data_IF_166083062372
#
_entry.id   IF_166083062372
#
_cell.length_a   1.000
_cell.length_b   1.000
_cell.length_c   1.000
_cell.angle_alpha   90.00
_cell.angle_beta   90.00
_cell.angle_gamma   90.00
#
_symmetry.space_group_name_H-M   'P 1'
#
loop_
_entity.id
_entity.type
_entity.pdbx_description
1 polymer ?
#
# COMPACT_ATOMS: atom_id res chain seq x y z
N UNK A 1 1.43 -32.09 30.52
CA UNK A 1 2.45 -30.81 30.08
C UNK A 1 1.17 -30.28 29.51
N UNK A 2 0.99 -29.04 30.49
CA UNK A 2 -0.10 -28.28 30.43
C UNK A 2 -0.51 -27.45 28.87
N UNK A 3 -1.67 -27.16 29.14
CA UNK A 3 -1.79 -26.70 27.33
C UNK A 3 -1.25 -25.19 27.42
N UNK A 4 -1.21 -24.62 28.40
CA UNK A 4 0.06 -23.51 28.57
C UNK A 4 1.12 -23.17 27.96
N UNK A 5 1.75 -24.62 28.34
CA UNK A 5 3.51 -24.91 27.70
C UNK A 5 3.31 -25.15 25.95
N UNK A 6 1.92 -25.80 25.56
CA UNK A 6 1.65 -26.11 24.08
C UNK A 6 1.61 -24.60 23.38
N UNK A 7 0.85 -23.82 24.11
CA UNK A 7 0.31 -22.27 23.81
C UNK A 7 1.67 -22.15 23.29
N UNK A 8 2.63 -21.55 24.72
CA UNK A 8 4.20 -20.84 24.67
C UNK A 8 4.88 -22.18 23.94
N UNK A 9 5.01 -22.77 23.28
CA UNK A 9 5.84 -23.08 22.27
C UNK A 9 5.19 -22.77 20.81
N UNK A 10 3.99 -22.89 20.69
CA UNK A 10 3.37 -22.47 19.56
C UNK A 10 3.86 -21.06 19.42
N UNK A 11 3.68 -20.22 20.28
CA UNK A 11 4.14 -18.56 20.36
C UNK A 11 6.04 -18.41 20.10
N UNK A 12 6.63 -19.49 20.56
CA UNK A 12 7.90 -19.27 20.45
C UNK A 12 8.51 -19.63 19.08
N UNK A 13 7.12 -21.02 18.65
CA UNK A 13 7.40 -21.26 17.14
C UNK A 13 7.65 -20.49 16.04
N UNK A 14 6.15 -19.42 16.31
CA UNK A 14 5.90 -18.12 15.22
C UNK A 14 6.86 -17.36 15.49
N UNK A 15 7.23 -16.98 17.13
CA UNK A 15 8.20 -16.05 16.82
C UNK A 15 9.66 -15.89 16.94
N UNK A 16 9.92 -17.35 16.18
CA UNK A 16 11.33 -17.44 15.54
C UNK A 16 11.75 -16.78 14.43
N UNK A 17 12.67 -16.16 14.18
CA UNK A 17 12.85 -14.87 13.46
C UNK A 17 12.89 -15.04 12.60
N UNK A 18 11.85 -15.21 11.52
CA UNK A 18 12.00 -15.76 10.30
C UNK A 18 13.33 -15.46 9.21
N UNK A 19 13.69 -16.40 8.46
CA UNK A 19 14.96 -16.26 7.95
C UNK A 19 15.03 -15.34 6.89
N UNK A 20 15.26 -14.47 7.48
CA UNK A 20 15.67 -12.99 7.16
C UNK A 20 15.98 -12.80 5.38
N UNK A 21 14.67 -12.73 4.43
CA UNK A 21 14.89 -12.84 3.13
C UNK A 21 16.47 -11.75 2.72
N UNK A 22 17.07 -12.36 2.05
CA UNK A 22 18.21 -10.68 1.60
C UNK A 22 17.62 -9.92 1.05
N UNK A 23 18.46 -9.49 2.49
CA UNK A 23 18.15 -7.56 2.35
C UNK A 23 18.56 -7.05 0.89
N UNK A 24 17.70 -6.34 -0.19
CA UNK A 24 18.65 -5.95 -1.27
C UNK A 24 19.80 -5.38 -0.93
N UNK A 25 20.66 -5.24 -2.42
CA UNK A 25 21.85 -5.35 -2.46
C UNK A 25 22.68 -3.78 -1.82
N UNK A 26 23.39 -4.24 -0.37
CA UNK A 26 24.35 -3.42 0.19
C UNK A 26 25.38 -3.07 -0.01
N UNK A 27 25.67 -1.67 0.20
CA UNK A 27 27.06 -1.56 0.16
C UNK A 27 28.10 -1.86 0.94
N UNK A 28 29.52 -2.16 0.60
CA UNK A 28 29.85 -2.74 1.59
C UNK A 28 30.76 -1.56 2.20
N UNK A 29 30.87 -1.67 3.29
CA UNK A 29 31.61 -0.52 4.49
C UNK A 29 32.49 0.08 4.11
N UNK A 30 33.42 -0.41 3.83
CA UNK A 30 35.22 -0.54 3.65
C UNK A 30 35.14 0.37 1.62
N UNK A 31 34.74 -0.31 1.06
CA UNK A 31 34.96 -0.17 -0.34
C UNK A 31 33.68 0.31 -1.14
N UNK A 32 32.58 0.70 -0.57
CA UNK A 32 31.13 0.56 -1.52
C UNK A 32 31.13 -0.14 -2.41
N UNK A 33 31.57 -1.46 -2.66
CA UNK A 33 30.78 -2.46 -3.90
C UNK A 33 29.40 -3.28 -3.06
N UNK A 34 28.65 -3.28 -3.64
CA UNK A 34 27.16 -3.77 -3.62
C UNK A 34 27.60 -4.99 -3.30
N UNK A 35 26.71 -5.62 -2.32
CA UNK A 35 26.52 -6.98 -2.24
C UNK A 35 25.11 -7.95 -1.50
N UNK A 36 25.07 -9.28 -1.38
CA UNK A 36 23.82 -9.38 -1.18
C UNK A 36 22.40 -8.80 -1.66
N UNK A 37 22.51 -8.78 -3.27
CA UNK A 37 21.45 -8.53 -4.36
C UNK A 37 21.13 -10.59 -4.72
N UNK A 38 20.04 -10.05 -5.38
CA UNK A 38 19.70 -11.50 -5.86
C UNK A 38 20.56 -12.50 -7.19
N UNK A 39 21.02 -11.31 -7.52
CA UNK A 39 21.74 -11.49 -8.79
C UNK A 39 23.44 -11.35 -8.55
N UNK A 40 23.57 -11.31 -7.15
CA UNK A 40 25.08 -10.99 -6.73
C UNK A 40 25.54 -12.27 -6.37
N UNK A 41 26.82 -12.81 -6.97
CA UNK A 41 27.43 -13.59 -6.87
C UNK A 41 27.95 -13.60 -5.47
N UNK A 42 28.49 -12.48 -4.86
CA UNK A 42 28.81 -12.25 -3.69
C UNK A 42 27.74 -12.06 -2.59
N UNK A 43 27.45 -13.43 -1.54
CA UNK A 43 26.66 -13.34 -0.52
C UNK A 43 27.49 -11.50 0.67
N UNK A 44 26.67 -10.94 1.18
CA UNK A 44 27.02 -9.94 1.79
C UNK A 44 27.27 -10.40 3.21
N UNK A 45 28.31 -10.21 3.67
CA UNK A 45 28.78 -10.72 4.73
C UNK A 45 28.34 -9.63 5.87
N UNK A 46 27.50 -9.73 7.12
CA UNK A 46 27.05 -9.02 7.80
C UNK A 46 28.13 -9.10 9.13
N UNK A 47 28.99 -7.74 9.68
CA UNK A 47 28.99 -7.66 10.76
C UNK A 47 28.65 -8.81 12.35
N UNK A 48 29.57 -9.65 12.33
CA UNK A 48 29.03 -10.98 13.33
C UNK A 48 28.27 -10.13 14.84
N UNK A 49 28.58 -9.46 15.39
CA UNK A 49 28.52 -8.36 16.22
C UNK A 49 27.15 -8.05 16.13
N UNK A 50 27.00 -6.24 15.41
CA UNK A 50 26.15 -6.17 15.46
C UNK A 50 25.22 -5.64 14.37
N UNK A 51 25.40 -7.29 13.13
CA UNK A 51 24.92 -7.39 11.97
C UNK A 51 23.98 -5.57 10.92
N UNK A 52 24.31 -4.79 11.52
CA UNK A 52 23.98 -3.68 10.63
C UNK A 52 24.70 -3.53 9.49
N UNK A 53 26.15 -3.54 9.69
CA UNK A 53 26.98 -2.99 8.45
C UNK A 53 27.16 -4.61 7.58
N UNK A 54 27.13 -4.20 6.33
CA UNK A 54 27.92 -5.25 5.39
C UNK A 54 29.13 -5.28 4.56
N UNK A 55 29.83 -6.52 4.49
CA UNK A 55 30.90 -6.28 3.96
C UNK A 55 30.92 -7.64 2.89
N UNK A 56 32.01 -7.06 1.60
CA UNK A 56 32.04 -8.26 0.79
C UNK A 56 33.07 -8.95 1.20
N UNK A 57 34.11 -9.12 1.68
CA UNK A 57 35.26 -9.86 2.23
C UNK A 57 35.57 -9.77 3.90
N UNK A 58 35.72 -10.85 4.79
CA UNK A 58 36.70 -10.52 5.34
C UNK A 58 37.33 -9.10 6.03
N UNK A 59 38.58 -9.46 4.80
CA UNK A 59 39.42 -8.20 4.61
C UNK A 59 39.15 -7.00 4.64
N UNK A 60 37.94 -6.80 4.43
CA UNK A 60 37.12 -5.09 4.48
C UNK A 60 36.45 -5.02 5.54
N UNK A 61 35.99 -6.40 5.85
CA UNK A 61 35.31 -6.12 7.64
C UNK A 61 36.94 -5.65 8.61
N UNK A 62 38.09 -6.07 8.38
CA UNK A 62 39.45 -5.86 9.12
C UNK A 62 39.42 -4.58 9.26
N UNK A 63 40.13 -4.15 7.28
CA UNK A 63 40.37 -2.68 7.38
C UNK A 63 39.22 -1.48 7.32
N UNK A 64 38.16 -1.94 7.70
CA UNK A 64 37.05 -0.77 8.51
C UNK A 64 37.37 -0.77 9.63
N UNK A 65 37.53 -2.01 10.42
CA UNK A 65 37.06 -2.06 12.13
C UNK A 65 37.60 -0.97 12.91
N UNK A 66 38.81 -0.18 12.43
CA UNK A 66 39.19 0.97 13.35
C UNK A 66 38.06 2.05 13.28
N UNK A 67 37.54 1.90 12.45
CA UNK A 67 36.17 3.23 12.33
C UNK A 67 34.72 2.82 12.08
N UNK A 68 34.42 1.37 12.20
CA UNK A 68 34.15 0.79 12.43
C UNK A 68 33.51 0.20 13.65
N UNK A 69 34.34 -0.29 14.77
CA UNK A 69 34.21 -0.27 16.06
C UNK A 69 33.71 -0.02 17.65
N UNK A 70 33.76 1.69 16.85
CA UNK A 70 32.52 2.79 17.75
C UNK A 70 31.14 2.34 17.49
N UNK A 71 31.59 2.52 16.08
CA UNK A 71 29.17 2.53 15.17
C UNK A 71 28.66 1.36 15.58
N UNK A 72 29.72 -0.11 16.09
CA UNK A 72 29.60 -1.84 16.23
C UNK A 72 28.95 -1.50 17.77
N UNK A 73 29.60 -0.57 18.80
CA UNK A 73 29.23 -0.68 20.39
C UNK A 73 27.67 0.26 20.15
N UNK A 74 28.04 1.00 19.59
CA UNK A 74 26.35 1.77 19.54
C UNK A 74 25.36 1.05 18.71
N UNK A 75 25.35 0.59 17.67
CA UNK A 75 24.59 -0.47 16.51
C UNK A 75 24.00 -1.66 17.92
N UNK A 76 25.06 -2.17 18.47
CA UNK A 76 24.56 -3.24 19.58
C UNK A 76 23.47 -2.74 20.82
N UNK A 77 23.89 -1.28 21.42
CA UNK A 77 23.50 -0.53 22.56
C UNK A 77 21.86 -0.61 22.33
N UNK A 78 21.75 -0.09 20.84
CA UNK A 78 20.89 0.37 20.47
C UNK A 78 19.56 -0.96 20.00
N UNK A 79 20.09 -2.00 19.86
CA UNK A 79 19.59 -3.56 19.81
C UNK A 79 19.15 -3.77 20.95
N UNK A 80 19.93 -3.74 21.78
CA UNK A 80 19.76 -4.43 23.08
C UNK A 80 18.66 -3.28 23.90
N UNK A 81 18.36 -2.19 23.36
CA UNK A 81 17.33 -1.26 24.48
C UNK A 81 16.39 -1.54 23.37
N UNK A 82 16.44 -1.74 22.30
CA UNK A 82 15.14 -2.37 21.53
C UNK A 82 14.63 -3.64 21.63
N UNK A 83 15.23 -4.54 22.08
CA UNK A 83 14.99 -6.17 22.34
C UNK A 83 14.21 -6.07 23.87
N UNK A 84 15.34 -4.71 24.62
CA UNK A 84 14.58 -4.66 26.39
C UNK A 84 12.82 -4.12 26.30
N UNK A 85 12.96 -2.93 25.39
CA UNK A 85 11.26 -2.40 25.20
C UNK A 85 10.74 -3.34 24.26
N UNK A 86 10.88 -4.26 23.66
CA UNK A 86 10.40 -5.52 22.80
C UNK A 86 9.65 -6.18 24.07
N UNK A 87 10.61 -6.35 25.07
CA UNK A 87 10.31 -7.68 26.12
C UNK A 87 9.72 -6.99 26.95
N UNK A 88 9.37 -5.03 27.20
CA UNK A 88 8.58 -4.77 28.22
C UNK A 88 7.57 -4.38 27.58
N UNK A 89 7.22 -4.05 26.76
CA UNK A 89 6.01 -3.59 25.78
C UNK A 89 5.94 -4.64 24.66
N UNK A 90 5.59 -5.81 24.54
CA UNK A 90 5.55 -6.80 23.49
C UNK A 90 4.63 -6.66 22.19
N UNK A 91 3.67 -5.98 23.17
CA UNK A 91 1.74 -5.40 21.74
C UNK A 91 2.91 -4.19 21.24
N UNK A 92 3.43 -3.23 21.76
CA UNK A 92 4.03 -2.30 21.19
C UNK A 92 4.94 -2.83 19.89
N UNK A 93 5.80 -3.64 20.13
CA UNK A 93 7.02 -3.99 19.08
C UNK A 93 6.27 -4.72 17.81
N UNK A 94 4.88 -5.38 18.32
CA UNK A 94 3.86 -6.56 17.25
C UNK A 94 3.47 -5.07 16.34
N UNK A 95 2.89 -4.47 17.00
CA UNK A 95 2.17 -2.74 16.49
C UNK A 95 3.53 -1.93 15.26
N UNK A 96 4.29 -2.24 16.00
CA UNK A 96 5.50 -1.07 14.91
C UNK A 96 5.74 -2.11 13.67
N UNK A 97 5.71 -3.40 13.78
CA UNK A 97 6.35 -4.17 12.83
C UNK A 97 4.92 -4.70 11.67
N UNK A 98 3.93 -4.37 12.36
CA UNK A 98 2.61 -4.56 11.54
C UNK A 98 2.60 -3.32 11.27
N UNK A 99 2.38 -2.09 11.64
CA UNK A 99 2.25 -0.63 10.85
C UNK A 99 3.84 -0.25 9.86
N UNK A 100 4.87 -1.14 10.20
CA UNK A 100 5.61 -1.14 8.91
C UNK A 100 4.70 -2.02 7.99
N UNK A 101 4.77 -3.14 7.79
CA UNK A 101 4.60 -4.20 6.89
C UNK A 101 3.41 -3.41 6.17
N UNK A 102 2.05 -2.86 7.03
CA UNK A 102 0.73 -2.14 6.13
C UNK A 102 1.22 -0.81 5.36
N UNK A 103 1.82 -0.15 5.88
CA UNK A 103 2.41 0.92 4.98
C UNK A 103 2.83 0.93 3.87
N UNK A 104 3.66 -0.45 3.72
CA UNK A 104 4.15 -0.96 2.37
C UNK A 104 3.21 -1.50 1.84
N UNK A 105 2.23 -2.46 2.62
CA UNK A 105 0.67 -2.40 1.69
C UNK A 105 0.15 -1.86 1.10
N UNK A 106 -0.38 -0.32 1.59
CA UNK A 106 -0.83 0.42 0.93
C UNK A 106 -0.52 1.78 -0.02
N UNK A 107 0.79 1.37 0.38
CA UNK A 107 1.68 2.50 -0.56
C UNK A 107 1.10 2.74 -2.07
N UNK A 108 0.71 1.90 -2.25
CA UNK A 108 0.11 2.32 -3.70
C UNK A 108 -1.12 3.01 -3.71
N UNK A 109 -2.36 2.60 -3.00
CA UNK A 109 -3.57 3.27 -2.70
C UNK A 109 -3.32 4.57 -2.50
N UNK A 110 -2.60 4.81 -1.03
CA UNK A 110 -1.89 6.29 -0.69
C UNK A 110 -1.53 7.40 -2.09
N UNK A 111 -0.73 6.33 -2.99
CA UNK A 111 -0.27 7.19 -4.36
C UNK A 111 -0.75 7.43 -4.90
N UNK A 112 -1.49 6.36 -5.39
CA UNK A 112 -2.93 6.39 -6.87
C UNK A 112 -4.14 7.28 -6.71
N UNK A 113 -4.51 6.86 -5.19
CA UNK A 113 -5.54 7.55 -5.00
C UNK A 113 -5.46 9.20 -4.47
N UNK A 114 -4.60 9.06 -3.28
CA UNK A 114 -5.05 10.40 -2.38
C UNK A 114 -3.83 11.38 -2.67
N UNK A 115 -2.68 10.97 -3.11
CA UNK A 115 -1.46 11.78 -3.06
C UNK A 115 -2.24 13.10 -4.20
N UNK A 116 -2.67 12.79 -5.29
CA UNK A 116 -3.15 13.66 -6.19
C UNK A 116 -4.26 14.59 -5.91
N UNK A 117 -5.92 13.91 -5.21
CA UNK A 117 -6.29 14.97 -4.92
C UNK A 117 -5.85 15.58 -3.49
N UNK A 118 -5.84 15.32 -2.65
CA UNK A 118 -5.08 15.42 -1.55
C UNK A 118 -4.39 16.91 -1.69
N UNK A 119 -3.50 16.54 -2.05
CA UNK A 119 -2.38 17.53 -2.19
C UNK A 119 -2.31 18.76 -3.58
N UNK A 120 -3.83 18.19 -4.15
CA UNK A 120 -4.21 18.83 -5.67
C UNK A 120 -2.84 19.49 -6.68
N UNK A 121 -2.39 18.24 -6.85
CA UNK A 121 -1.20 18.41 -7.86
C UNK A 121 -1.27 18.46 -9.21
N UNK A 122 -0.39 19.83 -9.77
CA UNK A 122 -0.64 20.60 -10.86
C UNK A 122 -1.71 21.06 -10.90
N UNK A 123 -2.31 21.58 -9.75
CA UNK A 123 -3.20 23.02 -9.58
C UNK A 123 -2.33 24.26 -9.24
N UNK A 124 -2.83 25.04 -9.30
CA UNK A 124 -2.37 26.52 -8.63
C UNK A 124 -2.29 26.45 -7.40
N UNK A 125 -2.57 25.68 -6.68
CA UNK A 125 -2.87 25.84 -5.82
C UNK A 125 -2.68 24.69 -5.02
N UNK A 126 -1.66 23.26 -5.25
CA UNK A 126 -0.78 22.67 -4.83
C UNK A 126 -0.47 22.57 -3.87
N UNK A 127 -0.23 21.73 -2.84
CA UNK A 127 0.08 21.79 -1.13
C UNK A 127 1.15 20.87 -0.50
N UNK A 128 1.20 20.04 -1.53
CA UNK A 128 2.38 18.89 -1.17
C UNK A 128 3.47 19.55 -0.15
N UNK A 129 4.22 20.74 -0.68
CA UNK A 129 5.09 21.22 0.42
C UNK A 129 5.13 22.05 1.54
N UNK A 130 3.63 22.08 1.79
CA UNK A 130 2.97 22.95 2.91
C UNK A 130 2.30 21.85 3.98
N UNK A 131 1.63 20.77 3.75
CA UNK A 131 0.53 20.08 3.79
C UNK A 131 1.69 18.37 3.94
N UNK A 132 0.86 17.73 4.77
CA UNK A 132 1.22 16.03 4.72
C UNK A 132 -0.45 15.75 4.67
N UNK A 133 -0.18 14.28 4.33
CA UNK A 133 -1.33 13.61 4.56
C UNK A 133 -0.99 13.19 5.71
N UNK A 134 -2.41 12.65 6.54
CA UNK A 134 -2.49 11.95 7.86
C UNK A 134 -3.69 11.58 7.81
N UNK A 135 -3.07 9.85 8.11
CA UNK A 135 -4.01 8.78 8.70
C UNK A 135 -4.08 7.78 9.58
N UNK A 136 -5.58 8.47 10.14
CA UNK A 136 -5.51 8.09 11.90
C UNK A 136 -6.07 6.53 11.70
N UNK A 137 -4.97 5.56 12.10
CA UNK A 137 -5.19 3.72 11.63
C UNK A 137 -6.13 3.59 13.52
N UNK A 138 -6.92 2.58 13.77
CA UNK A 138 -7.16 1.41 14.44
C UNK A 138 -6.35 0.23 14.54
N UNK A 139 -5.44 -0.30 15.56
CA UNK A 139 -5.22 -1.77 15.26
C UNK A 139 -5.73 -2.35 16.20
N UNK A 140 -5.94 -3.62 15.76
CA UNK A 140 -5.76 -5.07 16.33
C UNK A 140 -4.89 -6.24 15.81
N UNK A 141 -4.48 -6.91 16.86
CA UNK A 141 -3.46 -7.71 16.77
C UNK A 141 -4.07 -9.39 16.06
N UNK A 142 -5.37 -9.11 16.40
CA UNK A 142 -6.02 -10.72 16.41
C UNK A 142 -6.63 -11.64 14.92
N UNK A 143 -6.80 -10.29 13.82
CA UNK A 143 -6.97 -11.03 12.67
C UNK A 143 -5.61 -11.27 11.97
N UNK A 144 -5.78 -12.37 11.64
CA UNK A 144 -4.72 -13.20 10.39
C UNK A 144 -4.28 -12.36 9.68
N UNK A 145 -5.00 -11.77 8.96
CA UNK A 145 -4.48 -10.68 7.60
C UNK A 145 -4.31 -9.41 8.01
N UNK A 146 -3.29 -9.05 7.68
CA UNK A 146 -2.32 -7.77 7.84
C UNK A 146 -3.36 -6.54 7.97
N UNK A 147 -3.72 -6.39 6.65
CA UNK A 147 -4.74 -5.61 6.13
C UNK A 147 -6.35 -5.50 7.45
N UNK A 148 -6.67 -6.38 7.40
CA UNK A 148 -8.12 -6.50 8.36
C UNK A 148 -7.66 -6.12 9.92
N UNK A 149 -5.89 -6.29 10.42
CA UNK A 149 -5.26 -5.59 11.80
C UNK A 149 -5.64 -4.08 11.53
N UNK A 150 -5.73 -3.68 10.55
CA UNK A 150 -5.75 -1.73 10.73
C UNK A 150 -7.29 -1.55 10.04
N UNK A 151 -7.98 -0.10 10.86
CA UNK A 151 -9.31 0.17 10.56
C UNK A 151 -8.79 1.74 10.24
N UNK A 152 -8.76 2.43 9.29
CA UNK A 152 -8.61 3.64 8.89
C UNK A 152 -9.93 4.70 9.17
N UNK A 153 -9.70 5.38 10.23
CA UNK A 153 -11.10 6.29 11.45
C UNK A 153 -10.26 7.03 10.84
N UNK A 154 -9.95 7.91 9.99
CA UNK A 154 -9.76 9.08 9.76
C UNK A 154 -8.87 9.39 8.39
N UNK A 155 -8.95 10.35 7.48
CA UNK A 155 -7.88 10.61 6.45
C UNK A 155 -8.16 12.19 6.08
N UNK A 156 -6.99 12.86 6.21
CA UNK A 156 -7.10 14.09 6.23
C UNK A 156 -5.65 14.69 5.82
N UNK A 157 -5.95 15.76 5.19
CA UNK A 157 -4.47 16.67 5.20
C UNK A 157 -4.63 18.14 6.37
N UNK A 158 -3.13 17.96 6.44
CA UNK A 158 -2.73 19.28 7.65
C UNK A 158 -1.63 19.84 7.16
N UNK A 159 -1.80 21.24 7.47
CA UNK A 159 -0.68 21.91 7.44
C UNK A 159 0.94 21.38 8.18
N UNK A 160 1.64 21.56 7.88
CA UNK A 160 3.17 21.77 8.28
C UNK A 160 3.46 23.03 8.59
N UNK A 161 3.56 23.24 10.11
CA UNK A 161 4.08 23.99 10.66
C UNK A 161 5.20 24.99 10.61
N UNK A 162 5.66 26.45 10.12
CA UNK A 162 6.69 26.85 9.24
C UNK A 162 7.30 26.30 8.03
N UNK A 163 6.06 25.46 7.14
CA UNK A 163 6.67 25.13 5.91
C UNK A 163 6.96 26.90 5.41
N UNK A 164 7.99 26.45 4.55
CA UNK A 164 8.04 27.45 3.70
C UNK A 164 7.84 27.20 2.18
N UNK A 165 6.22 28.13 1.53
CA UNK A 165 6.06 27.52 0.68
C UNK A 165 7.50 27.21 -0.66
N UNK A 166 7.28 25.60 -0.92
CA UNK A 166 8.11 25.85 -2.22
C UNK A 166 7.48 26.46 -3.53
N UNK A 167 8.02 27.08 -4.22
CA UNK A 167 7.26 27.07 -5.83
C UNK A 167 6.93 26.34 -6.50
N UNK A 168 5.88 26.88 -6.60
CA UNK A 168 5.38 25.01 -7.19
C UNK A 168 5.84 24.59 -8.55
N UNK A 169 5.73 23.40 -8.84
CA UNK A 169 6.57 22.48 -9.71
C UNK A 169 6.16 22.80 -11.14
N UNK A 170 5.22 24.34 -11.26
CA UNK A 170 4.91 24.59 -12.32
C UNK A 170 6.27 25.20 -13.20
N UNK A 171 6.55 23.97 -14.87
CA UNK A 171 7.26 24.66 -15.28
C UNK A 171 8.36 23.70 -16.06
N UNK A 172 8.47 22.53 -15.15
CA UNK A 172 8.93 21.45 -15.81
C UNK A 172 8.50 19.98 -15.79
N UNK A 173 7.12 20.30 -16.16
CA UNK A 173 6.87 18.73 -16.81
C UNK A 173 6.46 18.75 -18.08
N UNK A 174 7.22 20.17 -18.83
CA UNK A 174 8.17 19.66 -20.31
C UNK A 174 9.27 18.91 -19.97
N UNK A 175 9.70 18.29 -19.16
CA UNK A 175 11.15 17.34 -19.15
C UNK A 175 10.75 16.74 -20.45
N UNK A 176 11.33 16.41 -21.07
CA UNK A 176 11.39 15.69 -22.36
C UNK A 176 11.03 14.20 -21.58
N UNK A 177 10.34 13.72 -22.65
CA UNK A 177 9.19 11.92 -22.50
C UNK A 177 9.80 10.98 -21.52
N UNK A 178 11.61 11.34 -21.55
CA UNK A 178 12.25 10.40 -20.72
C UNK A 178 12.56 10.29 -19.12
N UNK A 179 12.63 11.53 -18.85
CA UNK A 179 12.80 12.08 -17.26
C UNK A 179 11.22 12.31 -16.84
N UNK A 180 11.44 11.00 -15.92
CA UNK A 180 10.24 10.62 -14.96
C UNK A 180 10.08 11.79 -14.01
N UNK A 181 9.25 13.08 -14.00
CA UNK A 181 8.80 13.65 -13.31
C UNK A 181 8.67 13.36 -11.93
N UNK A 182 9.46 12.70 -10.30
CA UNK A 182 9.32 12.52 -9.48
C UNK A 182 9.04 13.81 -8.07
N UNK A 183 8.04 13.19 -7.95
CA UNK A 183 6.80 13.96 -6.58
C UNK A 183 6.95 13.26 -5.32
N UNK A 184 7.83 13.89 -4.38
CA UNK A 184 8.35 13.62 -2.76
C UNK A 184 6.82 14.18 -2.24
N UNK A 185 6.02 13.18 -1.25
CA UNK A 185 5.16 13.68 -0.38
C UNK A 185 5.32 13.04 1.25
N UNK A 186 5.08 13.55 1.89
CA UNK A 186 4.80 13.43 3.58
C UNK A 186 3.51 12.10 4.13
N UNK A 187 3.59 11.70 4.52
CA UNK A 187 2.56 10.81 5.17
C UNK A 187 3.00 10.57 6.52
N UNK A 188 1.73 10.44 7.03
CA UNK A 188 2.35 9.88 8.35
C UNK A 188 0.50 9.14 9.15
N UNK A 189 0.85 8.12 9.66
CA UNK A 189 0.05 6.72 10.47
C UNK A 189 0.54 7.17 11.56
N UNK A 190 -0.84 7.51 11.80
CA UNK A 190 -1.09 7.56 13.30
C UNK A 190 -2.05 6.82 13.96
N UNK A 191 -1.76 5.90 14.85
CA UNK A 191 -2.29 4.89 15.53
C UNK A 191 -2.71 5.36 16.72
N UNK A 192 -4.42 4.79 17.02
CA UNK A 192 -5.12 5.18 18.20
C UNK A 192 -5.74 4.44 18.82
N UNK A 193 -5.55 4.60 20.41
CA UNK A 193 -6.34 3.78 21.40
C UNK A 193 -7.33 3.77 21.01
N UNK A 194 -8.00 2.09 20.93
CA UNK A 194 -9.21 1.53 21.10
C UNK A 194 -10.38 2.15 22.07
N UNK A 195 -9.74 2.45 23.58
CA UNK A 195 -10.36 2.74 24.44
C UNK A 195 -10.58 4.54 24.31
N UNK A 196 -9.50 5.10 24.49
CA UNK A 196 -9.07 6.35 24.41
C UNK A 196 -9.14 7.60 23.30
N UNK A 197 -8.87 7.07 22.53
CA UNK A 197 -9.12 7.36 21.05
C UNK A 197 -7.57 8.62 21.17
N UNK A 198 -6.89 8.27 21.95
CA UNK A 198 -5.73 9.09 22.22
C UNK A 198 -4.17 8.14 20.77
N UNK A 199 -3.43 9.18 20.79
CA UNK A 199 -2.38 8.50 19.87
C UNK A 199 -0.96 7.90 20.27
N UNK A 200 -1.26 6.37 19.88
CA UNK A 200 -0.39 5.39 21.01
C UNK A 200 1.22 5.63 20.29
N UNK A 201 0.62 5.53 18.49
CA UNK A 201 1.96 5.35 17.96
C UNK A 201 2.21 6.39 16.40
N UNK A 202 3.28 6.45 16.20
CA UNK A 202 3.40 7.80 14.76
C UNK A 202 4.22 7.33 13.92
N UNK A 203 3.96 6.60 12.85
CA UNK A 203 4.64 6.58 11.43
C UNK A 203 4.86 7.62 10.97
N UNK A 204 6.40 8.19 10.67
CA UNK A 204 6.35 9.01 9.75
C UNK A 204 6.96 7.79 8.31
N UNK A 205 6.46 7.88 7.21
CA UNK A 205 6.93 7.39 6.09
C UNK A 205 7.73 8.13 5.53
N UNK A 206 9.29 8.81 5.00
CA UNK A 206 9.68 10.25 5.50
C UNK A 206 9.94 10.92 3.98
N UNK A 207 9.12 9.59 2.77
CA UNK A 207 9.21 10.53 1.36
C UNK A 207 8.22 9.05 0.80
N UNK A 208 6.80 9.23 0.49
CA UNK A 208 6.23 8.95 -0.93
C UNK A 208 6.58 9.28 -1.90
N UNK A 209 7.55 8.64 -2.96
CA UNK A 209 7.70 8.93 -4.36
C UNK A 209 6.46 8.82 -5.19
N UNK A 210 6.32 9.58 -6.35
CA UNK A 210 5.31 9.33 -7.24
C UNK A 210 5.67 9.86 -8.37
N UNK A 211 5.90 8.61 -9.46
CA UNK A 211 6.72 9.11 -11.00
C UNK A 211 5.00 9.25 -12.00
N UNK A 212 4.71 10.76 -12.35
CA UNK A 212 4.05 11.23 -12.75
C UNK A 212 3.31 10.24 -13.75
N UNK A 213 4.05 9.15 -14.35
CA UNK A 213 3.11 8.26 -15.53
C UNK A 213 2.65 7.11 -14.75
N UNK A 214 2.57 7.58 -13.28
CA UNK A 214 1.50 6.77 -12.99
C UNK A 214 0.19 7.49 -13.30
N UNK A 215 0.03 8.31 -13.43
CA UNK A 215 -1.28 8.98 -14.03
C UNK A 215 -1.25 9.66 -15.43
N UNK A 216 -1.33 8.25 -16.44
CA UNK A 216 -1.10 8.77 -18.08
C UNK A 216 -2.35 9.04 -18.67
N UNK A 217 -3.08 9.19 -18.01
CA UNK A 217 -4.98 9.65 -18.44
C UNK A 217 -5.30 11.28 -18.61
N UNK A 218 -4.38 12.24 -18.38
CA UNK A 218 -4.80 13.24 -18.51
C UNK A 218 -3.31 14.08 -17.62
N UNK A 219 -3.10 15.56 -18.35
CA UNK A 219 -2.14 16.33 -17.57
C UNK A 219 -2.97 16.52 -16.72
N UNK A 220 -2.24 16.71 -15.58
CA UNK A 220 -2.17 16.42 -13.92
C UNK A 220 -3.15 18.11 -13.81
N UNK A 221 -2.96 19.40 -14.54
CA UNK A 221 -3.52 20.34 -14.16
C UNK A 221 -4.88 20.93 -15.35
N UNK A 222 -5.36 19.74 -15.64
CA UNK A 222 -6.70 19.63 -16.41
C UNK A 222 -8.10 18.70 -15.20
N UNK A 223 -7.26 17.86 -14.95
CA UNK A 223 -7.40 16.60 -14.35
C UNK A 223 -8.38 17.14 -13.30
N UNK A 224 -9.70 16.90 -12.87
CA UNK A 224 -10.31 17.74 -11.74
C UNK A 224 -9.92 16.83 -10.53
N UNK A 225 -10.06 17.57 -9.18
CA UNK A 225 -10.05 17.03 -7.85
C UNK A 225 -10.80 15.64 -7.59
N UNK A 226 -10.69 15.00 -6.94
CA UNK A 226 -11.50 14.53 -6.18
C UNK A 226 -11.94 14.51 -4.84
N UNK A 227 -13.24 15.06 -4.37
CA UNK A 227 -13.38 16.02 -3.43
C UNK A 227 -13.63 15.36 -2.13
N UNK A 228 -14.26 13.92 -2.59
CA UNK A 228 -14.43 12.94 -1.77
C UNK A 228 -13.20 11.54 -1.31
N UNK A 229 -11.89 12.26 -1.89
CA UNK A 229 -10.41 11.74 -1.81
C UNK A 229 -10.63 11.01 -0.87
N UNK A 230 -11.04 11.42 0.69
CA UNK A 230 -10.65 11.02 2.13
C UNK A 230 -11.47 9.72 1.94
N UNK A 231 -13.30 10.04 1.77
CA UNK A 231 -13.43 8.93 1.96
C UNK A 231 -13.37 7.74 1.11
N UNK A 232 -13.29 7.80 -0.25
CA UNK A 232 -12.83 6.84 -1.04
C UNK A 232 -11.52 6.02 -0.75
N UNK A 233 -10.65 6.69 -0.17
CA UNK A 233 -9.45 6.31 0.27
C UNK A 233 -9.31 5.30 1.17
N UNK A 234 -10.73 5.72 2.63
CA UNK A 234 -10.90 4.80 3.44
C UNK A 234 -11.78 3.42 3.14
N UNK A 235 -12.68 3.76 2.01
CA UNK A 235 -13.46 2.85 2.08
C UNK A 235 -12.63 1.30 0.91
N UNK A 236 -11.64 1.95 0.60
CA UNK A 236 -10.26 1.32 -0.31
C UNK A 236 -9.05 0.43 0.56
N UNK A 237 -9.14 1.01 1.56
CA UNK A 237 -8.33 0.44 2.63
C UNK A 237 -9.13 -0.70 3.55
N UNK A 238 -9.86 -0.35 3.43
CA UNK A 238 -11.11 -1.49 4.34
C UNK A 238 -11.44 -2.85 3.30
N UNK A 239 -11.21 -2.77 2.09
CA UNK A 239 -11.46 -3.75 1.25
C UNK A 239 -10.07 -4.97 1.80
N UNK A 240 -10.53 -6.69 1.83
CA UNK A 240 -9.07 -7.31 1.85
C UNK A 240 -9.16 -7.24 0.74
N UNK A 241 -8.46 -6.81 -0.34
CA UNK A 241 -8.27 -6.80 -1.62
C UNK A 241 -7.29 -5.63 -2.21
N UNK A 242 -5.89 -5.18 -1.86
CA UNK A 242 -5.70 -4.12 -2.48
C UNK A 242 -5.86 -4.28 -3.79
N UNK A 243 -6.44 -3.03 -4.44
CA UNK A 243 -6.97 -2.55 -5.99
C UNK A 243 -5.35 -2.86 -6.59
N UNK A 244 -5.93 -3.31 -7.94
CA UNK A 244 -4.57 -3.02 -8.86
C UNK A 244 -4.22 -1.66 -8.74
N UNK A 245 -2.90 -1.77 -9.74
CA UNK A 245 -2.05 -0.31 -9.87
C UNK A 245 -2.86 -0.10 -10.66
N UNK A 246 -3.28 -0.34 -11.99
CA UNK A 246 -3.59 0.52 -13.45
C UNK A 246 -5.70 0.55 -12.82
N UNK A 247 -6.14 0.86 -11.56
CA UNK A 247 -7.72 0.32 -11.31
C UNK A 247 -7.82 1.73 -10.71
N UNK A 248 -6.62 1.80 -9.47
CA UNK A 248 -6.81 3.20 -8.54
C UNK A 248 -6.63 4.26 -9.38
N UNK A 249 -5.91 5.03 -10.31
CA UNK A 249 -5.87 6.20 -10.99
C UNK A 249 -6.90 6.14 -11.93
N UNK A 250 -7.45 5.75 -12.44
CA UNK A 250 -8.82 5.68 -12.83
C UNK A 250 -10.11 5.57 -12.37
N UNK A 251 -9.99 4.61 -11.06
CA UNK A 251 -11.16 5.19 -9.91
C UNK A 251 -11.39 6.70 -9.49
N UNK A 252 -9.94 6.68 -9.26
CA UNK A 252 -9.47 8.42 -8.91
C UNK A 252 -10.36 9.53 -9.64
N UNK A 253 -10.05 9.29 -10.92
CA UNK A 253 -10.29 10.11 -12.35
C UNK A 253 -11.75 10.25 -12.34
N UNK A 254 -12.56 9.21 -12.44
CA UNK A 254 -13.94 8.80 -12.45
C UNK A 254 -14.60 9.28 -11.07
N UNK A 255 -14.17 9.17 -9.94
CA UNK A 255 -14.57 9.97 -8.90
C UNK A 255 -14.18 11.49 -8.84
N UNK A 256 -13.50 12.12 -9.52
CA UNK A 256 -12.86 13.14 -9.78
C UNK A 256 -14.23 13.57 -10.61
N UNK A 257 -14.74 13.34 -11.25
CA UNK A 257 -16.24 13.67 -12.89
C UNK A 257 -17.59 13.69 -11.52
N UNK A 258 -17.79 13.01 -10.37
CA UNK A 258 -18.97 12.82 -9.62
C UNK A 258 -19.01 14.71 -9.42
N UNK A 259 -20.58 15.40 -9.87
CA UNK A 259 -21.43 14.91 -9.79
C UNK A 259 -21.83 14.78 -11.10
N UNK A 260 -21.22 14.37 -12.39
CA UNK A 260 -21.08 14.56 -13.67
C UNK A 260 -22.42 13.43 -13.70
N UNK A 261 -23.18 13.74 -14.62
CA UNK A 261 -24.21 12.37 -15.13
C UNK A 261 -23.65 10.93 -15.63
N UNK A 262 -23.78 9.75 -15.23
CA UNK A 262 -22.94 8.57 -15.36
C UNK A 262 -22.62 9.15 -17.21
N UNK A 263 -23.44 8.87 -17.94
CA UNK A 263 -23.38 9.18 -19.19
C UNK A 263 -22.38 9.98 -19.50
N UNK A 264 -21.77 11.82 -19.34
CA UNK A 264 -20.98 12.10 -19.11
C UNK A 264 -19.91 11.73 -18.10
N UNK A 265 -19.41 10.94 -17.19
CA UNK A 265 -18.77 10.52 -16.57
C UNK A 265 -18.02 9.22 -17.58
N UNK A 266 -19.17 8.61 -18.08
CA UNK A 266 -18.57 7.53 -19.40
C UNK A 266 -18.17 8.21 -20.58
N UNK A 267 -18.63 9.41 -21.24
CA UNK A 267 -17.91 10.07 -22.19
C UNK A 267 -16.67 10.32 -21.98
N UNK A 268 -16.45 10.93 -20.77
CA UNK A 268 -14.96 11.49 -20.67
C UNK A 268 -14.33 10.38 -20.61
N UNK A 269 -14.66 8.91 -20.07
CA UNK A 269 -13.96 7.75 -20.11
C UNK A 269 -13.73 7.55 -21.21
N UNK A 270 -14.48 7.42 -21.82
CA UNK A 270 -14.47 7.12 -23.83
C UNK A 270 -13.58 7.85 -24.06
N UNK A 271 -13.11 8.89 -24.44
CA UNK A 271 -12.49 10.34 -24.86
C UNK A 271 -11.12 10.11 -23.74
N UNK A 272 -11.13 9.72 -22.74
CA UNK A 272 -9.70 9.71 -22.13
C UNK A 272 -8.80 8.36 -23.13
N UNK A 273 -9.92 7.12 -22.95
CA UNK A 273 -9.38 6.20 -23.83
C UNK A 273 -9.22 6.30 -24.86
N UNK A 274 -9.95 6.79 -25.82
CA UNK A 274 -9.61 7.27 -27.04
C UNK A 274 -8.38 7.41 -27.54
N UNK A 275 -7.26 7.69 -26.32
CA UNK A 275 -5.82 8.47 -26.45
C UNK A 275 -5.17 7.22 -26.09
N UNK A 276 -5.91 6.15 -25.34
CA UNK A 276 -4.92 5.56 -24.45
C UNK A 276 -5.71 3.98 -24.55
N UNK A 277 -5.75 3.35 -26.18
CA UNK A 277 -6.48 1.88 -26.29
C UNK A 277 -6.00 0.87 -25.41
N UNK A 278 -4.92 0.57 -25.03
CA UNK A 278 -4.12 -0.29 -24.94
C UNK A 278 -4.67 -0.68 -23.06
N UNK A 279 -4.71 0.95 -22.24
CA UNK A 279 -5.28 0.99 -21.39
C UNK A 279 -6.58 0.18 -20.88
N UNK A 280 -7.32 1.03 -21.99
CA UNK A 280 -8.98 0.40 -22.07
C UNK A 280 -8.97 -0.79 -21.71
N UNK A 281 -8.25 -1.96 -22.45
CA UNK A 281 -8.39 -2.88 -22.11
C UNK A 281 -7.96 -3.36 -21.11
N UNK A 282 -6.85 -2.96 -20.59
CA UNK A 282 -6.07 -3.12 -19.08
C UNK A 282 -7.31 -3.21 -17.92
N UNK A 283 -7.84 -1.79 -17.99
CA UNK A 283 -8.94 -1.65 -17.08
C UNK A 283 -10.25 -2.50 -16.86
N UNK A 284 -10.53 -2.88 -18.27
CA UNK A 284 -11.41 -3.79 -18.51
C UNK A 284 -11.11 -5.31 -17.98
N UNK A 285 -10.30 -5.89 -18.60
CA UNK A 285 -9.45 -7.09 -17.83
C UNK A 285 -9.31 -6.74 -16.36
N UNK A 286 -9.45 -6.17 -16.15
CA UNK A 286 -8.68 -5.91 -14.53
C UNK A 286 -10.02 -5.75 -13.72
N UNK A 287 -11.41 -4.96 -14.21
CA UNK A 287 -12.26 -5.20 -13.31
C UNK A 287 -13.09 -6.26 -13.25
N UNK A 288 -13.16 -7.02 -14.10
CA UNK A 288 -13.55 -8.30 -14.32
C UNK A 288 -12.76 -9.16 -13.49
N UNK A 289 -11.17 -9.15 -13.53
CA UNK A 289 -10.62 -9.92 -12.62
C UNK A 289 -11.34 -9.85 -11.13
N UNK A 290 -11.61 -8.27 -10.65
CA UNK A 290 -11.98 -7.93 -9.54
C UNK A 290 -13.18 -8.23 -9.07
N UNK A 291 -14.02 -8.15 -9.81
CA UNK A 291 -15.70 -8.56 -9.66
C UNK A 291 -15.62 -10.23 -9.25
N UNK A 292 -14.45 -10.85 -10.20
CA UNK A 292 -14.37 -12.71 -10.09
C UNK A 292 -13.71 -12.45 -8.57
N UNK A 293 -12.77 -11.88 -7.96
CA UNK A 293 -12.01 -12.23 -6.65
C UNK A 293 -13.11 -11.87 -5.99
N UNK A 294 -13.88 -10.47 -5.79
CA UNK A 294 -14.92 -10.18 -4.69
C UNK A 294 -16.02 -11.24 -4.83
N UNK A 295 -16.43 -11.98 -6.42
CA UNK A 295 -17.52 -13.39 -5.90
C UNK A 295 -16.46 -14.21 -5.33
N UNK A 296 -15.64 -14.97 -5.78
CA UNK A 296 -14.42 -16.06 -5.06
C UNK A 296 -14.35 -15.66 -3.98
N UNK A 297 -14.51 -14.76 -3.36
CA UNK A 297 -14.32 -14.22 -1.47
C UNK A 297 -14.93 -13.63 -0.89
N UNK A 298 -16.17 -13.69 -1.42
CA UNK A 298 -17.27 -13.57 -0.40
C UNK A 298 -17.91 -14.54 0.28
N UNK A 299 -18.01 -14.16 1.81
CA UNK A 299 -17.94 -15.34 2.86
C UNK A 299 -19.03 -15.44 2.68
N UNK A 300 -19.46 -16.99 2.37
CA UNK A 300 -20.77 -17.78 2.62
C UNK A 300 -21.88 -17.49 3.29
N UNK A 301 -21.23 -16.59 4.39
CA UNK A 301 -22.15 -16.16 5.77
C UNK A 301 -22.56 -14.44 5.70
N UNK A 302 -22.14 -14.33 4.82
CA UNK A 302 -22.63 -12.46 4.87
C UNK A 302 -23.93 -12.48 3.22
N UNK A 303 -24.82 -12.38 4.79
CA UNK A 303 -25.90 -11.88 3.31
C UNK A 303 -25.48 -10.23 2.58
N UNK A 304 -24.43 -9.81 2.39
CA UNK A 304 -24.38 -9.01 1.54
C UNK A 304 -24.88 -9.20 0.47
N UNK A 305 -26.35 -7.90 0.80
CA UNK A 305 -26.91 -8.09 -0.30
C UNK A 305 -26.50 -7.08 -1.43
N UNK A 306 -26.11 -8.31 -2.51
CA UNK A 306 -25.64 -7.65 -3.29
C UNK A 306 -26.64 -6.64 -4.13
N UNK A 307 -26.28 -5.38 -4.47
CA UNK A 307 -27.41 -4.09 -4.74
C UNK A 307 -28.49 -4.76 -5.68
N UNK A 308 -29.60 -4.48 -5.09
CA UNK A 308 -30.41 -5.25 -5.77
C UNK A 308 -30.36 -4.28 -7.20
N UNK A 309 -30.37 -3.69 -7.25
CA UNK A 309 -30.11 -2.35 -8.87
C UNK A 309 -28.82 -3.26 -9.42
N UNK A 310 -27.88 -3.73 -9.32
CA UNK A 310 -26.88 -4.52 -9.78
C UNK A 310 -27.26 -5.76 -10.85
N UNK A 311 -27.70 -5.37 -11.97
CA UNK A 311 -28.05 -5.92 -12.79
C UNK A 311 -26.52 -6.70 -13.75
N UNK A 312 -26.53 -7.83 -13.29
CA UNK A 312 -25.41 -8.58 -13.81
C UNK A 312 -25.59 -8.79 -15.67
N UNK A 313 -27.07 -8.72 -16.11
CA UNK A 313 -27.19 -8.60 -16.96
C UNK A 313 -27.01 -7.43 -17.85
N UNK A 314 -27.06 -6.21 -17.20
CA UNK A 314 -26.33 -4.72 -18.30
C UNK A 314 -25.10 -4.90 -17.90
N UNK A 315 -24.15 -5.05 -16.74
CA UNK A 315 -22.92 -5.59 -16.98
C UNK A 315 -22.03 -6.20 -18.09
N UNK A 316 -22.87 -7.46 -18.08
CA UNK A 316 -22.55 -8.99 -19.15
C UNK A 316 -22.42 -7.97 -20.58
N UNK A 317 -23.76 -7.27 -20.74
CA UNK A 317 -23.87 -7.01 -22.49
C UNK A 317 -22.87 -5.41 -22.23
N UNK A 318 -23.03 -4.79 -21.43
CA UNK A 318 -21.53 -3.73 -21.33
C UNK A 318 -20.32 -4.07 -22.17
N UNK A 319 -19.72 -5.16 -21.14
CA UNK A 319 -18.66 -6.09 -21.70
C UNK A 319 -18.55 -6.97 -22.75
N UNK A 320 -20.01 -7.15 -23.43
CA UNK A 320 -19.94 -7.78 -24.63
C UNK A 320 -20.12 -6.01 -25.65
N UNK A 321 -20.54 -5.21 -25.75
CA UNK A 321 -20.63 -3.97 -26.28
C UNK A 321 -19.10 -3.66 -26.50
N UNK A 322 -18.11 -3.60 -25.43
CA UNK A 322 -17.00 -2.70 -25.25
C UNK A 322 -15.98 -4.35 -26.25
N UNK A 323 -16.27 -5.19 -26.70
CA UNK A 323 -15.87 -6.24 -27.50
C UNK A 323 -14.96 -7.06 -27.15
N UNK A 324 -14.97 -7.42 -25.61
CA UNK A 324 -14.39 -8.07 -24.32
C UNK A 324 -15.18 -9.45 -24.48
N UNK A 325 -15.83 -9.76 -25.26
CA UNK A 325 -15.85 -11.06 -24.89
C UNK A 325 -17.53 -11.62 -23.96
N UNK A 326 -17.91 -13.06 -23.29
CA UNK A 326 -18.89 -13.08 -22.76
C UNK A 326 -18.76 -14.22 -21.51
N UNK A 327 -19.08 -13.08 -20.68
CA UNK A 327 -18.90 -13.42 -19.64
C UNK A 327 -19.81 -14.90 -18.88
N UNK A 328 -20.73 -15.39 -19.77
CA UNK A 328 -21.75 -16.50 -19.20
C UNK A 328 -21.39 -17.75 -19.16
N UNK A 329 -20.16 -18.52 -19.77
CA UNK A 329 -19.60 -19.47 -19.78
C UNK A 329 -19.05 -19.58 -18.14
N UNK A 330 -19.05 -18.22 -17.36
CA UNK A 330 -18.66 -17.80 -15.64
C UNK A 330 -19.42 -18.61 -14.84
N UNK A 331 -20.91 -18.46 -15.30
CA UNK A 331 -21.80 -18.56 -14.62
C UNK A 331 -22.13 -20.14 -14.26
N UNK A 332 -21.54 -20.75 -13.17
CA UNK A 332 -21.65 -21.83 -12.90
C UNK A 332 -23.06 -21.77 -12.37
N UNK A 333 -24.20 -22.69 -12.51
CA UNK A 333 -25.46 -22.68 -11.63
C UNK A 333 -25.09 -23.55 -10.31
N UNK A 334 -25.34 -22.45 -9.20
CA UNK A 334 -24.89 -23.33 -7.82
C UNK A 334 -25.82 -24.34 -7.57
N UNK A 335 -25.56 -25.75 -8.20
CA UNK A 335 -26.67 -26.60 -7.57
C UNK A 335 -26.69 -26.63 -6.54
N UNK A 336 -28.01 -26.45 -5.88
CA UNK A 336 -28.44 -26.79 -4.19
C UNK A 336 -27.81 -28.10 -3.71
N UNK A 337 -27.47 -27.68 -2.26
CA UNK A 337 -27.25 -28.15 -1.30
C UNK A 337 -27.62 -29.97 -1.65
N UNK A 338 -27.28 -31.01 -1.94
CA UNK A 338 -27.28 -32.36 -1.71
C UNK A 338 -27.91 -32.31 -0.57
N UNK A 339 -29.22 -32.47 0.03
CA UNK A 339 -29.65 -33.16 1.57
C UNK A 339 -29.30 -34.80 1.44
N UNK A 340 -28.37 -35.10 1.92
CA UNK A 340 -27.78 -36.60 2.64
C UNK A 340 -29.32 -36.24 3.60
N UNK A 341 -30.46 -37.47 3.44
CA UNK A 341 -31.23 -37.78 4.27
C UNK A 341 -30.78 -38.99 4.73
N UNK A 342 -29.91 -38.65 5.85
CA UNK A 342 -29.43 -39.97 6.94
C UNK A 342 -30.95 -40.48 7.03
N UNK A 343 -31.24 -41.59 6.39
CA UNK A 343 -32.48 -42.88 7.14
C UNK A 343 -32.06 -42.90 8.43
N UNK A 344 -32.64 -43.32 9.63
CA UNK A 344 -32.84 -43.34 11.21
C UNK A 344 -32.57 -44.51 11.26
#
# INVERSE_FOLDING_TARGET
>A
MSELQNMMHRLKKDLAPPKVAPRGSRPCSACDKRVGGVDDELPANLCGTCREVAYCSRECQVSDWKNHRKLCAEYRRKEEARDKAALAEPLNSVLRDDLKAYSKEIEREIVAFAFRSAFRLGHRDECLSTHRLVLSLRWDPQPKKLRKRFECVKAEVLAIPNASPRPPTRGSYDVDEDEQAFVEGEVVLMVLDRKTGEITECWGHPKFGVTLSNWPFAPLSITPINHNWASDLQASLRDPITPSETLLPAEDLVLSFSPISPAAAEALFERAFEKWPKLKRQFADERVRIERERFLYAPETSSLELNPNFDFKAMNDMIKSLGMGDLSHYARPISPPRRRLRKY
#
